data_IF_999548703304
#
_entry.id   IF_999548703304
#
_cell.length_a   1.000
_cell.length_b   1.000
_cell.length_c   1.000
_cell.angle_alpha   90.00
_cell.angle_beta   90.00
_cell.angle_gamma   90.00
#
_symmetry.space_group_name_H-M   'P 1'
#
loop_
_entity.id
_entity.type
_entity.pdbx_description
1 polymer ?
#
# COMPACT_ATOMS: atom_id res chain seq x y z
N UNK A 1 -24.27 -21.54 57.12
CA UNK A 1 -24.33 -20.11 57.29
C UNK A 1 -25.71 -19.77 58.84
N UNK A 2 -27.16 -20.12 58.77
CA UNK A 2 -27.35 -19.87 59.18
C UNK A 2 -27.22 -20.63 61.08
N UNK A 3 -26.84 -22.07 60.32
CA UNK A 3 -25.94 -23.14 61.54
C UNK A 3 -24.65 -22.41 62.07
N UNK A 4 -23.95 -21.38 60.88
CA UNK A 4 -22.74 -21.24 61.63
C UNK A 4 -22.40 -19.93 62.08
N UNK A 5 -23.71 -19.21 62.52
CA UNK A 5 -24.42 -18.11 63.20
C UNK A 5 -23.65 -16.97 62.51
N UNK A 6 -23.52 -17.42 61.54
CA UNK A 6 -22.95 -15.81 60.65
C UNK A 6 -23.87 -14.47 59.91
N UNK A 7 -24.84 -15.18 59.84
CA UNK A 7 -26.46 -14.70 59.53
C UNK A 7 -27.81 -15.01 60.57
N UNK A 8 -28.55 -13.58 60.57
CA UNK A 8 -29.60 -13.55 61.24
C UNK A 8 -31.09 -13.51 60.40
N UNK A 9 -32.24 -13.77 60.56
CA UNK A 9 -33.12 -14.18 59.55
C UNK A 9 -34.49 -13.59 60.58
N UNK A 10 -35.00 -12.79 59.89
CA UNK A 10 -35.93 -11.90 60.16
C UNK A 10 -37.23 -11.95 59.45
N UNK A 11 -38.49 -12.71 60.06
CA UNK A 11 -39.50 -12.28 59.38
C UNK A 11 -40.12 -11.39 59.15
N UNK A 12 -40.30 -11.34 57.75
CA UNK A 12 -41.76 -9.59 57.18
C UNK A 12 -42.60 -10.28 56.57
N UNK A 13 -43.75 -10.02 57.01
CA UNK A 13 -44.84 -11.00 56.82
C UNK A 13 -45.46 -12.77 56.55
N UNK A 14 -44.62 -12.63 54.91
CA UNK A 14 -44.51 -13.95 54.35
C UNK A 14 -43.38 -14.86 53.97
N UNK A 15 -42.78 -13.64 53.99
CA UNK A 15 -41.38 -13.42 53.56
C UNK A 15 -39.91 -13.52 54.87
N UNK A 16 -38.91 -14.11 54.75
CA UNK A 16 -37.83 -14.58 55.54
C UNK A 16 -36.52 -14.07 55.05
N UNK A 17 -36.35 -12.59 55.76
CA UNK A 17 -35.16 -11.91 55.11
C UNK A 17 -34.08 -12.39 56.07
N UNK A 18 -32.73 -13.04 55.17
CA UNK A 18 -31.71 -12.95 55.83
C UNK A 18 -30.45 -12.08 55.59
N UNK A 19 -29.80 -11.45 57.05
CA UNK A 19 -29.10 -10.47 57.20
C UNK A 19 -27.80 -10.92 57.98
N UNK A 20 -26.48 -10.62 57.21
CA UNK A 20 -25.28 -10.59 57.97
C UNK A 20 -25.35 -9.50 59.66
N UNK A 21 -25.07 -10.64 60.26
CA UNK A 21 -24.92 -9.98 61.96
C UNK A 21 -24.16 -8.75 61.92
N UNK A 22 -24.24 -8.03 62.48
CA UNK A 22 -23.69 -6.53 63.02
C UNK A 22 -23.17 -6.42 63.93
N UNK A 23 -21.82 -6.52 64.53
CA UNK A 23 -21.53 -6.46 65.71
C UNK A 23 -21.70 -4.88 66.55
N UNK A 24 -22.47 -4.74 67.39
CA UNK A 24 -22.19 -3.19 67.97
C UNK A 24 -20.93 -2.34 68.28
N UNK A 25 -20.32 -3.81 68.86
CA UNK A 25 -19.16 -2.89 69.64
C UNK A 25 -17.91 -2.35 68.37
N UNK A 26 -18.46 -3.02 67.31
CA UNK A 26 -17.27 -2.86 65.62
C UNK A 26 -17.91 -1.86 64.91
N UNK A 27 -18.68 -0.62 66.10
CA UNK A 27 -18.82 0.42 65.15
C UNK A 27 -18.02 1.57 65.45
N UNK A 28 -17.44 2.22 64.59
CA UNK A 28 -16.34 2.93 64.18
C UNK A 28 -16.82 4.59 65.65
N UNK A 29 -15.69 4.59 65.89
CA UNK A 29 -15.85 5.96 66.84
C UNK A 29 -16.14 7.42 65.80
N UNK A 30 -16.54 8.70 66.14
CA UNK A 30 -16.72 9.34 65.41
C UNK A 30 -15.55 10.12 64.80
N UNK A 31 -14.43 10.19 65.23
CA UNK A 31 -12.78 10.31 65.07
C UNK A 31 -12.30 9.46 63.90
N UNK A 32 -12.82 8.05 64.04
CA UNK A 32 -12.41 7.33 62.98
C UNK A 32 -13.37 7.55 61.77
N UNK A 33 -14.37 7.94 62.07
CA UNK A 33 -15.11 8.21 60.42
C UNK A 33 -14.65 9.69 60.19
N UNK A 34 -14.39 10.40 60.77
CA UNK A 34 -13.76 11.86 60.04
C UNK A 34 -12.62 10.94 59.33
N UNK A 35 -11.71 10.33 60.00
CA UNK A 35 -10.39 10.09 59.00
C UNK A 35 -10.30 8.82 57.78
N UNK A 36 -11.78 8.42 57.44
CA UNK A 36 -12.36 7.62 56.98
C UNK A 36 -13.06 8.49 55.66
N UNK A 37 -13.43 9.42 56.18
CA UNK A 37 -14.09 10.61 55.12
C UNK A 37 -12.92 11.40 54.61
N UNK A 38 -11.85 11.72 55.16
CA UNK A 38 -10.86 12.02 55.18
C UNK A 38 -10.26 11.48 54.32
N UNK A 39 -10.10 10.05 54.26
CA UNK A 39 -8.87 9.51 53.23
C UNK A 39 -9.67 8.97 52.05
N UNK A 40 -11.05 8.66 52.17
CA UNK A 40 -11.86 8.90 50.72
C UNK A 40 -11.84 10.08 50.16
N UNK A 41 -12.18 10.85 50.45
CA UNK A 41 -11.93 12.23 49.28
C UNK A 41 -10.18 12.42 49.13
N UNK A 42 -9.25 11.89 49.95
CA UNK A 42 -7.53 12.16 49.43
C UNK A 42 -7.96 11.34 48.24
N UNK A 43 -8.14 10.26 48.47
CA UNK A 43 -8.00 9.13 47.31
C UNK A 43 -9.14 9.19 45.87
N UNK A 44 -9.98 10.01 46.50
CA UNK A 44 -10.93 10.54 45.47
C UNK A 44 -10.00 11.67 44.66
N UNK A 45 -9.46 12.14 44.84
CA UNK A 45 -8.68 13.43 44.24
C UNK A 45 -7.05 12.68 43.41
N UNK A 46 -6.81 11.58 44.01
CA UNK A 46 -5.41 11.14 43.64
C UNK A 46 -5.97 10.35 42.11
N UNK A 47 -7.27 9.87 42.13
CA UNK A 47 -8.13 8.93 41.10
C UNK A 47 -8.41 10.20 40.13
N UNK A 48 -8.85 11.32 40.74
CA UNK A 48 -9.08 12.05 39.57
C UNK A 48 -7.73 12.61 39.06
N UNK A 49 -6.89 13.32 39.84
CA UNK A 49 -5.56 13.61 39.08
C UNK A 49 -5.07 12.59 38.16
N UNK A 50 -4.77 11.32 38.59
CA UNK A 50 -4.25 10.05 38.02
C UNK A 50 -5.07 9.91 36.39
N UNK A 51 -6.54 10.08 36.79
CA UNK A 51 -7.68 10.01 35.17
C UNK A 51 -6.88 10.87 34.42
N UNK A 52 -7.14 11.97 35.06
CA UNK A 52 -6.11 13.45 33.70
C UNK A 52 -5.26 13.14 33.13
N UNK A 53 -4.11 12.39 34.16
CA UNK A 53 -2.84 12.14 33.68
C UNK A 53 -2.96 11.21 32.29
N UNK A 54 -3.39 10.17 32.91
CA UNK A 54 -3.73 8.98 31.61
C UNK A 54 -4.13 9.43 30.50
N UNK A 55 -5.05 10.39 30.48
CA UNK A 55 -6.43 11.05 29.18
C UNK A 55 -4.92 11.58 28.51
N UNK A 56 -3.91 12.82 29.26
CA UNK A 56 -3.14 13.24 28.73
C UNK A 56 -2.34 13.24 28.32
N UNK A 57 -1.44 12.05 28.28
CA UNK A 57 -0.39 10.65 28.23
C UNK A 57 -0.92 10.34 27.32
N UNK A 58 -2.58 9.36 27.10
CA UNK A 58 -2.97 8.72 26.06
C UNK A 58 -2.70 9.61 24.85
N UNK A 59 -3.48 10.90 24.98
CA UNK A 59 -3.44 11.77 23.74
C UNK A 59 -2.70 12.27 23.19
N UNK A 60 -1.16 12.43 23.97
CA UNK A 60 0.47 12.59 23.28
C UNK A 60 0.72 11.07 22.87
N UNK A 61 0.43 10.29 23.17
CA UNK A 61 1.13 8.91 22.51
C UNK A 61 0.19 8.82 21.15
N UNK A 62 -1.61 9.09 21.23
CA UNK A 62 -1.52 9.14 19.96
C UNK A 62 -1.25 10.17 19.00
N UNK A 63 -0.75 11.31 19.68
CA UNK A 63 -0.47 12.44 18.51
C UNK A 63 0.86 11.38 17.92
N UNK A 64 1.75 11.23 18.92
CA UNK A 64 3.34 10.79 18.49
C UNK A 64 3.44 10.20 17.03
N UNK A 65 2.17 8.84 17.81
CA UNK A 65 2.18 7.57 16.94
C UNK A 65 1.30 7.99 15.79
N UNK A 66 0.71 8.83 15.62
CA UNK A 66 0.02 9.47 14.30
C UNK A 66 1.24 9.85 13.44
N UNK A 67 1.81 10.70 13.95
CA UNK A 67 3.16 11.24 13.12
C UNK A 67 4.49 9.67 12.52
N UNK A 68 4.87 9.59 11.35
CA UNK A 68 5.80 9.17 10.50
C UNK A 68 6.64 8.96 12.15
N UNK A 69 7.84 7.98 12.09
CA UNK A 69 8.88 7.79 13.09
C UNK A 69 10.26 8.71 12.47
N UNK A 70 10.98 9.53 12.99
CA UNK A 70 12.16 9.98 12.71
C UNK A 70 13.24 9.25 11.47
N UNK A 71 13.26 8.26 11.86
CA UNK A 71 13.69 7.24 11.14
C UNK A 71 13.14 6.82 9.35
N UNK A 72 11.37 6.85 9.72
CA UNK A 72 11.17 6.73 8.28
C UNK A 72 10.70 7.90 7.47
N UNK A 73 10.72 9.19 8.42
CA UNK A 73 11.14 10.60 7.53
C UNK A 73 11.79 10.50 6.78
N UNK A 74 13.68 10.22 7.56
CA UNK A 74 14.63 10.34 7.19
C UNK A 74 14.66 9.07 5.71
N UNK A 75 14.27 8.13 5.45
CA UNK A 75 14.07 7.26 4.46
C UNK A 75 13.21 7.65 3.17
N UNK A 76 12.01 7.73 3.54
CA UNK A 76 11.27 8.59 2.72
C UNK A 76 11.98 10.40 2.27
N UNK A 77 12.70 10.86 2.84
CA UNK A 77 12.93 12.54 2.10
C UNK A 77 14.68 11.56 1.21
N UNK A 78 15.56 10.47 1.76
CA UNK A 78 16.21 10.10 0.93
C UNK A 78 15.14 9.15 -0.26
N UNK A 79 14.47 8.88 -0.52
CA UNK A 79 13.64 7.85 -1.66
C UNK A 79 13.43 9.13 -2.52
N UNK A 80 12.35 10.14 -1.72
CA UNK A 80 12.48 12.00 -3.05
C UNK A 80 13.34 12.22 -3.69
N UNK A 81 14.43 12.25 -2.34
CA UNK A 81 15.89 13.31 -3.06
C UNK A 81 16.17 12.17 -4.48
N UNK A 82 16.42 11.30 -4.44
CA UNK A 82 16.89 10.33 -5.52
C UNK A 82 15.77 10.03 -6.94
N UNK A 83 14.22 10.06 -6.27
CA UNK A 83 13.02 10.55 -7.08
C UNK A 83 13.72 11.79 -8.12
N UNK A 84 13.95 12.59 -7.07
CA UNK A 84 14.29 14.21 -7.72
C UNK A 84 15.61 13.83 -8.58
N UNK A 85 16.47 13.75 -8.35
CA UNK A 85 17.81 13.17 -9.70
C UNK A 85 17.64 12.72 -10.46
N UNK A 86 16.33 11.62 -10.33
CA UNK A 86 15.91 10.24 -11.25
C UNK A 86 15.40 11.33 -12.33
N UNK A 87 14.33 12.06 -12.10
CA UNK A 87 13.23 13.32 -12.89
C UNK A 87 14.30 14.39 -13.29
N UNK A 88 15.41 14.77 -12.43
CA UNK A 88 16.38 15.77 -13.03
C UNK A 88 17.16 15.38 -14.57
N UNK A 89 17.48 14.38 -14.13
CA UNK A 89 18.03 13.75 -15.30
C UNK A 89 17.59 13.61 -16.64
N UNK A 90 16.27 13.24 -16.18
CA UNK A 90 15.28 12.72 -17.28
C UNK A 90 15.00 14.08 -17.97
N UNK A 91 14.66 15.47 -16.97
CA UNK A 91 14.31 16.65 -17.46
C UNK A 91 15.38 17.28 -18.14
N UNK A 92 16.61 17.01 -18.23
CA UNK A 92 17.99 17.92 -18.56
C UNK A 92 17.87 17.86 -20.03
N UNK A 93 17.79 16.36 -20.85
CA UNK A 93 17.61 16.06 -22.09
C UNK A 93 16.95 16.98 -22.84
N UNK A 94 15.45 16.79 -21.95
CA UNK A 94 14.29 17.79 -22.55
C UNK A 94 14.23 19.39 -22.78
N UNK A 95 14.66 19.85 -21.88
CA UNK A 95 14.89 20.62 -21.85
C UNK A 95 16.15 21.62 -22.52
N UNK A 96 17.34 20.52 -22.76
CA UNK A 96 18.66 21.24 -23.45
C UNK A 96 18.09 20.93 -25.25
N UNK A 97 17.18 20.50 -25.89
CA UNK A 97 16.54 19.99 -26.69
C UNK A 97 17.51 19.36 -27.56
N UNK A 98 18.31 18.19 -26.67
CA UNK A 98 18.84 17.36 -27.04
C UNK A 98 17.86 16.20 -27.45
N UNK A 99 17.35 15.79 -27.26
CA UNK A 99 15.85 15.06 -27.28
C UNK A 99 14.68 15.73 -28.18
N UNK A 100 14.21 15.91 -29.34
CA UNK A 100 13.57 16.16 -29.72
C UNK A 100 11.72 15.52 -29.26
N UNK A 101 10.91 15.76 -28.69
CA UNK A 101 9.70 15.50 -28.31
C UNK A 101 8.72 15.05 -29.33
N UNK A 102 8.61 13.76 -29.70
CA UNK A 102 7.78 12.77 -30.48
C UNK A 102 6.39 13.09 -29.70
N UNK A 103 5.40 13.84 -30.29
CA UNK A 103 3.81 13.88 -30.28
C UNK A 103 3.22 12.74 -30.68
N UNK A 104 2.44 12.13 -29.59
CA UNK A 104 1.64 11.26 -30.02
C UNK A 104 1.04 10.48 -31.38
N UNK A 105 0.44 11.86 -32.07
CA UNK A 105 -0.18 12.07 -33.28
C UNK A 105 0.97 11.73 -34.28
N UNK A 106 2.60 12.51 -33.81
CA UNK A 106 3.54 12.18 -35.07
C UNK A 106 3.75 10.58 -34.92
N UNK A 107 4.12 10.34 -33.95
CA UNK A 107 4.30 8.74 -33.57
C UNK A 107 2.83 7.62 -33.92
N UNK A 108 1.73 8.17 -34.13
CA UNK A 108 1.14 7.14 -34.37
C UNK A 108 0.69 6.79 -36.21
N UNK A 109 1.16 8.30 -36.65
CA UNK A 109 1.76 8.40 -38.21
C UNK A 109 2.51 7.39 -38.65
N UNK A 110 3.53 7.56 -38.13
CA UNK A 110 4.63 6.49 -38.16
C UNK A 110 4.59 5.02 -38.27
N UNK A 111 3.79 4.91 -37.13
CA UNK A 111 3.61 3.60 -36.66
C UNK A 111 2.28 2.78 -37.73
N UNK A 112 1.62 3.60 -38.15
CA UNK A 112 0.61 3.45 -39.24
C UNK A 112 0.82 2.89 -40.43
N UNK A 113 2.16 4.23 -41.12
CA UNK A 113 2.88 4.50 -42.08
C UNK A 113 3.87 3.16 -42.17
N UNK A 114 4.55 2.36 -41.07
CA UNK A 114 5.19 1.69 -40.72
C UNK A 114 4.59 0.39 -40.88
N UNK A 115 3.58 -0.22 -41.05
CA UNK A 115 2.80 -1.26 -40.43
C UNK A 115 2.52 -1.27 -42.16
N UNK A 116 1.66 -0.07 -42.50
CA UNK A 116 1.06 -0.36 -44.26
C UNK A 116 2.13 -1.22 -45.19
N UNK A 117 3.56 -0.13 -44.94
CA UNK A 117 4.60 -0.79 -46.13
C UNK A 117 5.24 -1.90 -45.29
N UNK A 118 5.69 -2.54 -44.24
CA UNK A 118 5.46 -3.33 -43.63
C UNK A 118 4.74 -4.83 -44.16
N UNK A 119 3.88 -4.62 -44.34
CA UNK A 119 2.91 -5.20 -44.74
C UNK A 119 2.29 -5.59 -46.30
N UNK A 120 3.11 -4.43 -47.78
CA UNK A 120 3.03 -4.43 -48.70
C UNK A 120 4.56 -4.88 -49.34
N UNK A 121 5.67 -4.76 -48.05
CA UNK A 121 7.27 -5.46 -48.16
C UNK A 121 7.05 -6.95 -48.44
N UNK A 122 5.92 -7.17 -47.28
CA UNK A 122 5.90 -8.90 -47.28
C UNK A 122 4.62 -9.36 -48.41
N UNK A 123 3.42 -8.79 -48.87
CA UNK A 123 3.18 -9.52 -49.98
C UNK A 123 3.67 -9.29 -51.03
N UNK A 124 4.89 -8.09 -51.43
CA UNK A 124 5.59 -8.42 -52.46
C UNK A 124 6.40 -9.41 -53.00
N UNK A 125 7.39 -9.81 -51.57
CA UNK A 125 8.16 -10.07 -51.55
C UNK A 125 7.83 -12.16 -51.56
N UNK A 126 6.24 -12.12 -51.21
CA UNK A 126 5.36 -13.49 -51.54
C UNK A 126 5.54 -13.16 -52.74
N UNK A 127 4.89 -12.63 -53.45
CA UNK A 127 4.65 -12.45 -55.13
C UNK A 127 5.65 -12.37 -55.52
N UNK A 128 7.12 -12.16 -55.64
CA UNK A 128 8.24 -12.23 -55.96
C UNK A 128 9.24 -13.70 -56.01
N UNK A 129 8.79 -14.39 -54.81
CA UNK A 129 9.35 -15.71 -54.72
C UNK A 129 8.31 -16.65 -55.25
N UNK A 130 7.18 -16.57 -55.12
CA UNK A 130 6.09 -17.03 -55.79
C UNK A 130 6.11 -17.51 -57.65
N UNK A 131 6.18 -16.27 -58.05
CA UNK A 131 6.77 -16.10 -59.35
C UNK A 131 7.90 -16.12 -60.19
N UNK A 132 9.30 -16.51 -58.65
CA UNK A 132 10.28 -16.93 -58.55
C UNK A 132 9.88 -18.74 -59.04
N UNK A 133 9.49 -19.19 -58.35
CA UNK A 133 9.34 -20.42 -58.18
C UNK A 133 8.55 -21.44 -60.08
N UNK A 134 7.36 -20.25 -60.16
CA UNK A 134 7.25 -20.65 -60.83
C UNK A 134 8.24 -20.84 -62.77
N UNK A 135 9.09 -19.57 -62.88
CA UNK A 135 10.11 -19.69 -63.75
C UNK A 135 11.13 -20.36 -63.57
N UNK A 136 11.58 -20.88 -62.37
CA UNK A 136 12.36 -21.74 -61.85
C UNK A 136 11.78 -23.19 -62.25
N UNK A 137 11.06 -23.95 -61.90
CA UNK A 137 10.03 -24.64 -62.23
C UNK A 137 9.90 -25.31 -63.88
N UNK A 138 10.17 -24.25 -64.60
CA UNK A 138 10.09 -23.94 -66.22
C UNK A 138 11.27 -24.12 -67.01
N UNK A 139 12.67 -24.26 -66.59
CA UNK A 139 13.93 -23.78 -66.86
C UNK A 139 13.84 -24.81 -68.30
N UNK A 140 14.72 -24.48 -69.02
CA UNK A 140 15.04 -25.53 -70.36
C UNK A 140 16.72 -26.14 -69.69
N UNK A 141 16.80 -27.50 -69.78
CA UNK A 141 18.21 -28.30 -69.75
C UNK A 141 19.50 -27.08 -69.85
N UNK A 142 20.15 -27.30 -68.90
CA UNK A 142 21.36 -26.83 -68.63
C UNK A 142 21.53 -24.81 -68.22
N UNK A 143 20.32 -24.76 -68.11
CA UNK A 143 20.40 -23.65 -67.34
C UNK A 143 20.05 -24.05 -65.79
N UNK A 144 20.92 -22.88 -64.81
CA UNK A 144 20.60 -23.48 -63.38
C UNK A 144 20.27 -22.15 -62.65
N UNK A 145 19.12 -21.95 -61.50
CA UNK A 145 18.91 -20.88 -61.02
C UNK A 145 19.46 -20.06 -60.34
N UNK A 146 20.52 -20.47 -60.14
CA UNK A 146 21.75 -18.86 -59.68
C UNK A 146 22.22 -18.37 -60.67
N UNK A 147 22.26 -18.93 -61.91
CA UNK A 147 22.48 -18.16 -63.23
C UNK A 147 21.50 -17.17 -63.80
N UNK A 148 20.44 -17.69 -63.61
CA UNK A 148 19.17 -17.03 -63.87
C UNK A 148 18.87 -15.24 -62.83
N UNK A 149 19.20 -15.65 -61.49
CA UNK A 149 19.19 -14.71 -60.32
C UNK A 149 20.36 -13.54 -60.82
N UNK A 150 21.32 -13.94 -60.76
CA UNK A 150 22.33 -13.39 -61.45
C UNK A 150 22.11 -12.41 -62.54
N UNK A 151 21.79 -12.95 -63.50
CA UNK A 151 21.31 -12.29 -64.86
C UNK A 151 19.80 -11.39 -64.57
N UNK A 152 19.26 -11.97 -63.80
CA UNK A 152 18.24 -11.34 -63.73
C UNK A 152 18.34 -9.66 -62.38
N UNK A 153 19.55 -9.53 -61.95
CA UNK A 153 20.37 -9.14 -60.98
C UNK A 153 19.55 -8.76 -59.72
N UNK A 154 19.06 -9.92 -58.98
CA UNK A 154 18.21 -10.12 -57.58
C UNK A 154 19.56 -9.96 -57.20
N UNK A 155 19.03 -9.31 -55.66
CA UNK A 155 19.40 -9.40 -54.35
C UNK A 155 18.91 -10.34 -52.92
N UNK A 156 19.76 -10.92 -52.53
CA UNK A 156 18.64 -11.32 -51.39
C UNK A 156 18.35 -10.25 -50.21
N UNK A 157 17.49 -10.49 -49.96
CA UNK A 157 17.48 -9.08 -48.51
C UNK A 157 18.06 -10.10 -47.26
N UNK A 158 18.97 -8.97 -47.02
CA UNK A 158 19.55 -9.45 -45.16
C UNK A 158 18.30 -9.79 -44.42
#
# INVERSE_FOLDING_TARGET
MHESNTVAAKSAGKQIVYHVLQDPNDAASPEELVAMDHEIDELREQIASAKASDKTLRSNLASVNATLSTQDLRDSAKALGRERERLLGRLGPLRSGSVKPISQAEKAVVDTAWKEWSENARARKKVCLDVWAYVTDMLPDGKTEAELWEELGLEADE
#
